data_IF_633456893577
#
_entry.id   IF_633456893577
#
_cell.length_a   1.000
_cell.length_b   1.000
_cell.length_c   1.000
_cell.angle_alpha   90.00
_cell.angle_beta   90.00
_cell.angle_gamma   90.00
#
_symmetry.space_group_name_H-M   'P 1'
#
loop_
_entity.id
_entity.type
_entity.pdbx_description
1 polymer ?
#
# COMPACT_ATOMS: atom_id res chain seq x y z
N UNK A 1 -44.33 23.16 16.71
CA UNK A 1 -43.45 21.31 16.53
C UNK A 1 -42.57 21.65 15.11
N UNK A 2 -42.48 22.43 14.62
CA UNK A 2 -41.51 22.85 13.17
C UNK A 2 -40.13 23.63 14.34
N UNK A 3 -40.16 24.72 15.38
CA UNK A 3 -39.33 24.74 16.00
C UNK A 3 -38.69 23.87 16.98
N UNK A 4 -38.92 22.71 17.33
CA UNK A 4 -38.58 22.00 18.10
C UNK A 4 -37.77 20.96 16.99
N UNK A 5 -38.35 20.61 16.45
CA UNK A 5 -37.45 19.67 14.89
C UNK A 5 -36.42 20.19 15.01
N UNK A 6 -36.50 21.66 14.65
CA UNK A 6 -35.19 22.34 13.41
C UNK A 6 -34.17 22.52 14.94
N UNK A 7 -34.31 22.42 15.95
CA UNK A 7 -33.21 22.58 17.05
C UNK A 7 -32.72 21.28 17.65
N UNK A 8 -33.49 20.36 17.48
CA UNK A 8 -33.04 18.54 17.69
C UNK A 8 -32.30 18.58 16.43
N UNK A 9 -32.55 18.91 15.30
CA UNK A 9 -32.03 18.61 13.96
C UNK A 9 -30.29 19.19 13.85
N UNK A 10 -30.29 20.46 14.70
CA UNK A 10 -28.88 21.55 14.66
C UNK A 10 -28.03 20.61 16.06
N UNK A 11 -28.58 20.61 17.18
CA UNK A 11 -27.48 19.63 17.94
C UNK A 11 -27.20 18.20 17.48
N UNK A 12 -28.01 17.39 16.59
CA UNK A 12 -27.66 16.22 16.18
C UNK A 12 -26.83 16.78 15.21
N UNK A 13 -27.08 17.84 14.07
CA UNK A 13 -25.70 18.22 13.11
C UNK A 13 -24.23 18.83 13.82
N UNK A 14 -24.28 19.71 15.57
CA UNK A 14 -23.06 19.23 15.61
C UNK A 14 -22.60 18.40 16.49
N UNK A 15 -23.31 17.76 16.59
CA UNK A 15 -22.21 16.09 17.41
C UNK A 15 -21.62 15.48 15.81
N UNK A 16 -22.50 15.13 15.32
CA UNK A 16 -21.88 14.63 13.53
C UNK A 16 -20.47 15.47 13.87
N UNK A 17 -20.53 17.07 13.37
CA UNK A 17 -19.48 17.75 13.63
C UNK A 17 -17.76 17.12 14.09
N UNK A 18 -18.51 16.86 15.95
CA UNK A 18 -17.56 16.69 16.59
C UNK A 18 -16.96 14.98 16.10
N UNK A 19 -17.98 13.95 16.26
CA UNK A 19 -17.58 13.03 15.78
C UNK A 19 -16.66 12.57 14.82
N UNK A 20 -17.34 13.63 13.79
CA UNK A 20 -16.14 13.66 12.30
C UNK A 20 -14.77 13.89 12.79
N UNK A 21 -14.82 15.38 13.29
CA UNK A 21 -13.58 15.75 13.86
C UNK A 21 -12.52 14.68 14.67
N UNK A 22 -12.86 14.47 15.49
CA UNK A 22 -12.49 13.19 16.34
C UNK A 22 -11.94 12.02 15.42
N UNK A 23 -12.66 11.78 14.85
CA UNK A 23 -12.61 10.20 13.75
C UNK A 23 -11.30 11.01 12.99
N UNK A 24 -11.50 11.88 12.22
CA UNK A 24 -10.37 12.50 11.84
C UNK A 24 -9.18 12.56 12.77
N UNK A 25 -8.87 13.21 13.81
CA UNK A 25 -7.76 13.06 14.37
C UNK A 25 -7.16 11.77 15.13
N UNK A 26 -7.91 10.38 14.88
CA UNK A 26 -7.63 9.47 15.18
C UNK A 26 -7.02 8.74 14.22
N UNK A 27 -7.16 9.15 13.33
CA UNK A 27 -6.82 8.63 11.51
C UNK A 27 -5.17 9.72 11.47
N UNK A 28 -5.24 10.88 11.71
CA UNK A 28 -3.80 11.51 11.74
C UNK A 28 -2.81 10.98 12.92
N UNK A 29 -3.19 10.27 14.17
CA UNK A 29 -2.51 9.68 15.18
C UNK A 29 -2.15 8.03 14.50
N UNK A 30 -3.08 7.79 14.23
CA UNK A 30 -2.85 6.33 13.49
C UNK A 30 -1.87 6.20 12.64
N UNK A 31 -1.74 6.94 11.49
CA UNK A 31 -0.57 7.49 10.61
C UNK A 31 1.22 7.68 11.35
N UNK A 32 0.84 8.57 12.58
CA UNK A 32 2.31 8.74 13.07
C UNK A 32 2.77 7.63 13.59
N UNK A 33 1.46 7.14 14.25
CA UNK A 33 2.05 5.53 15.04
C UNK A 33 2.41 4.60 14.24
N UNK A 34 2.33 4.39 12.96
CA UNK A 34 2.39 3.52 11.95
C UNK A 34 4.17 3.61 11.71
N UNK A 35 4.11 5.01 11.34
CA UNK A 35 5.24 5.92 10.76
C UNK A 35 6.43 5.59 11.69
N UNK A 36 6.27 6.08 13.28
CA UNK A 36 6.91 6.19 14.25
C UNK A 36 7.49 4.40 14.38
N UNK A 37 6.49 3.58 13.96
CA UNK A 37 7.03 2.06 14.62
C UNK A 37 7.44 1.46 13.39
N UNK A 38 7.39 1.81 11.89
CA UNK A 38 8.56 1.80 11.15
C UNK A 38 10.01 2.12 11.23
N UNK A 39 9.61 3.30 11.63
CA UNK A 39 10.84 3.65 11.91
C UNK A 39 12.01 3.63 12.64
N UNK A 40 11.14 3.13 14.42
CA UNK A 40 12.17 2.18 15.26
C UNK A 40 12.19 0.99 15.09
N UNK A 41 11.46 0.50 15.34
CA UNK A 41 10.90 -1.17 15.36
C UNK A 41 10.74 -1.98 13.53
N UNK A 42 10.87 -1.40 12.56
CA UNK A 42 10.61 -1.99 11.01
C UNK A 42 11.87 -2.89 10.79
N UNK A 43 11.45 -3.70 10.14
CA UNK A 43 12.36 -4.80 10.27
C UNK A 43 12.61 -4.59 8.54
N UNK A 44 13.78 -4.94 7.76
CA UNK A 44 14.12 -4.78 6.70
C UNK A 44 14.08 -6.29 6.15
N UNK A 45 13.38 -5.55 4.46
CA UNK A 45 13.47 -6.69 3.71
C UNK A 45 13.56 -6.14 2.12
N UNK A 46 13.33 -7.09 1.23
CA UNK A 46 13.55 -6.66 -0.26
C UNK A 46 12.02 -6.42 -0.70
N UNK A 47 11.21 -5.36 -1.26
CA UNK A 47 10.48 -4.86 -2.10
C UNK A 47 10.60 -4.73 -3.85
N UNK A 48 9.69 -5.34 -4.68
CA UNK A 48 9.68 -5.11 -5.77
C UNK A 48 8.52 -3.88 -6.14
N UNK A 49 9.40 -2.70 -6.92
CA UNK A 49 7.92 -1.60 -7.32
C UNK A 49 7.33 -2.62 -8.44
N UNK A 50 5.96 -2.23 -8.63
CA UNK A 50 5.26 -2.87 -9.39
C UNK A 50 4.35 -1.95 -10.00
N UNK A 51 4.11 -0.69 -9.24
CA UNK A 51 3.26 0.39 -10.10
C UNK A 51 3.93 1.79 -9.58
N UNK A 52 3.31 2.93 -10.36
CA UNK A 52 3.05 4.22 -9.27
C UNK A 52 1.95 4.67 -9.90
N UNK A 53 1.33 5.75 -9.09
CA UNK A 53 0.08 6.55 -9.05
C UNK A 53 0.87 7.94 -9.15
N UNK A 54 0.50 8.63 -10.17
CA UNK A 54 1.03 10.00 -10.61
C UNK A 54 -0.16 10.78 -9.73
N UNK A 55 -0.24 11.65 -9.11
CA UNK A 55 -0.93 13.25 -8.65
C UNK A 55 0.01 14.42 -9.24
N UNK A 56 -0.98 15.35 -9.32
CA UNK A 56 -0.37 16.84 -9.11
C UNK A 56 0.91 17.09 -8.12
N UNK A 57 2.05 17.12 -8.00
CA UNK A 57 3.01 17.40 -7.56
C UNK A 57 3.38 16.00 -7.04
N UNK A 58 3.04 14.68 -6.86
CA UNK A 58 3.36 13.67 -6.12
C UNK A 58 3.44 12.48 -7.12
N UNK A 59 4.09 11.68 -6.78
CA UNK A 59 4.33 9.92 -7.51
C UNK A 59 4.64 8.93 -6.62
N UNK A 60 3.83 8.34 -6.19
CA UNK A 60 3.28 7.39 -5.43
C UNK A 60 3.98 5.52 -5.54
N UNK A 61 4.97 5.02 -5.43
CA UNK A 61 5.00 4.11 -5.77
C UNK A 61 4.72 3.17 -4.86
N UNK A 62 3.97 1.98 -5.70
CA UNK A 62 3.60 0.66 -5.05
C UNK A 62 4.53 -0.35 -5.27
N UNK A 63 4.70 -1.32 -3.84
CA UNK A 63 6.33 -2.26 -3.76
C UNK A 63 5.26 -3.64 -3.38
N UNK A 64 5.27 -4.54 -3.87
CA UNK A 64 4.92 -6.03 -3.30
C UNK A 64 6.47 -6.54 -2.42
N UNK A 65 6.26 -6.76 -1.41
CA UNK A 65 7.52 -7.94 -0.82
C UNK A 65 7.02 -9.45 -0.07
N UNK A 66 7.61 -9.90 0.18
CA UNK A 66 6.84 -11.56 1.14
C UNK A 66 7.47 -11.16 2.45
N UNK A 67 6.74 -11.64 3.55
CA UNK A 67 7.05 -11.77 5.02
C UNK A 67 6.69 -13.69 5.30
N UNK A 68 7.63 -14.33 5.52
CA UNK A 68 7.24 -15.39 5.83
C UNK A 68 6.68 -16.64 4.47
N UNK A 69 6.53 -16.27 3.56
CA UNK A 69 6.25 -16.77 2.31
C UNK A 69 4.92 -16.22 1.85
N UNK A 70 4.56 -15.12 2.66
CA UNK A 70 3.17 -14.66 2.22
C UNK A 70 3.38 -13.70 1.56
N UNK A 71 2.71 -12.71 0.12
CA UNK A 71 3.04 -11.90 -0.20
C UNK A 71 2.19 -10.51 -0.02
N UNK A 72 2.48 -9.54 0.31
CA UNK A 72 1.65 -8.49 0.56
C UNK A 72 2.18 -6.99 -0.14
N UNK A 73 1.32 -6.09 -0.01
CA UNK A 73 1.56 -5.12 -1.60
C UNK A 73 1.48 -3.87 -0.48
N UNK A 74 2.25 -3.36 -0.18
CA UNK A 74 2.22 -1.56 0.02
C UNK A 74 2.69 0.03 -0.39
N UNK A 75 2.19 0.92 -0.11
CA UNK A 75 2.69 1.79 -0.12
C UNK A 75 3.88 2.09 0.11
N UNK A 76 5.25 2.60 -0.66
CA UNK A 76 6.32 3.04 -0.26
C UNK A 76 6.85 4.12 -0.27
N UNK A 77 5.78 5.20 0.16
CA UNK A 77 6.21 6.43 -0.10
C UNK A 77 6.23 6.98 -1.43
N UNK A 78 6.44 8.46 -1.35
CA UNK A 78 6.66 9.41 -2.22
C UNK A 78 8.20 9.28 -2.47
N UNK A 79 8.73 8.99 -4.05
CA UNK A 79 9.54 9.53 -4.80
C UNK A 79 9.96 11.15 -5.84
N UNK A 80 10.84 12.11 -5.51
CA UNK A 80 11.19 13.10 -5.96
C UNK A 80 12.07 12.59 -7.23
N UNK A 81 11.61 11.98 -8.11
CA UNK A 81 12.34 11.63 -9.38
C UNK A 81 11.72 10.65 -10.39
N UNK A 82 11.99 11.06 -11.69
CA UNK A 82 11.54 10.34 -12.82
C UNK A 82 11.34 9.22 -13.44
N UNK A 83 12.20 8.75 -12.54
CA UNK A 83 12.98 7.18 -13.40
C UNK A 83 11.58 6.20 -13.03
N UNK A 84 11.87 5.17 -14.19
CA UNK A 84 10.83 4.26 -13.83
C UNK A 84 11.53 3.02 -13.14
N UNK A 85 11.01 3.00 -11.98
CA UNK A 85 11.64 2.51 -11.13
C UNK A 85 10.65 0.81 -10.80
N UNK A 86 9.36 1.28 -12.15
CA UNK A 86 8.70 -0.14 -12.22
C UNK A 86 10.00 -1.37 -12.32
N UNK A 87 9.80 -2.59 -11.70
CA UNK A 87 10.50 -3.64 -12.11
C UNK A 87 11.37 -3.89 -11.23
N UNK A 88 11.84 -3.04 -10.61
CA UNK A 88 13.46 -3.10 -9.60
C UNK A 88 12.76 -3.49 -8.47
N UNK A 89 13.92 -3.52 -7.51
CA UNK A 89 14.01 -4.13 -6.23
C UNK A 89 14.60 -3.09 -5.47
N UNK A 90 14.28 -2.87 -4.29
CA UNK A 90 15.06 -1.66 -3.16
C UNK A 90 14.79 -2.37 -2.09
N UNK A 91 15.41 -2.14 -0.62
CA UNK A 91 15.19 -2.13 0.19
C UNK A 91 13.71 -1.37 0.93
N UNK A 92 13.22 -1.99 1.80
CA UNK A 92 11.59 -1.86 2.49
C UNK A 92 12.01 -2.09 3.59
N UNK A 93 11.51 -0.84 4.64
CA UNK A 93 11.08 -1.59 6.09
C UNK A 93 10.18 -1.33 6.38
N UNK A 94 9.43 -2.30 6.89
CA UNK A 94 7.95 -3.22 7.38
C UNK A 94 7.97 -2.78 8.79
N UNK A 95 6.71 -3.11 9.09
CA UNK A 95 6.12 -2.99 10.59
C UNK A 95 5.15 -4.44 10.81
N UNK A 96 5.82 -5.22 11.20
CA UNK A 96 5.06 -6.46 11.81
C UNK A 96 3.56 -6.06 13.14
N UNK A 97 3.73 -4.96 13.41
CA UNK A 97 2.45 -4.59 14.20
C UNK A 97 1.35 -4.15 13.08
N UNK A 98 1.52 -3.50 12.18
CA UNK A 98 1.06 -2.72 11.26
C UNK A 98 1.03 -3.34 9.75
N UNK A 99 0.38 -4.38 9.41
CA UNK A 99 1.00 -5.19 8.11
C UNK A 99 0.35 -4.70 6.87
N UNK A 100 0.85 -4.54 6.52
CA UNK A 100 0.79 -3.74 4.69
C UNK A 100 0.95 -2.68 4.58
N UNK A 101 1.68 -1.67 5.75
CA UNK A 101 2.84 -0.66 6.03
C UNK A 101 3.89 -0.76 6.25
N UNK A 102 4.52 0.15 4.88
CA UNK A 102 6.07 -0.14 4.27
C UNK A 102 6.49 1.59 4.44
N UNK A 103 8.00 1.50 4.60
CA UNK A 103 8.79 2.36 3.72
C UNK A 103 9.73 2.23 3.14
N UNK A 104 9.91 2.60 1.41
CA UNK A 104 10.93 2.18 0.84
C UNK A 104 12.02 2.55 0.89
N UNK A 105 13.03 2.56 0.52
CA UNK A 105 14.25 3.26 0.79
C UNK A 105 14.89 2.88 -0.84
N UNK A 106 14.66 4.32 -1.95
CA UNK A 106 14.97 4.02 -3.22
C UNK A 106 16.22 4.75 -3.21
N UNK A 107 17.13 4.81 -2.34
CA UNK A 107 18.41 5.14 -2.82
C UNK A 107 18.95 3.62 -2.50
N UNK A 108 18.41 2.71 -1.98
CA UNK A 108 19.08 1.58 -2.01
C UNK A 108 18.87 0.08 -2.78
N UNK A 109 18.69 0.83 -4.07
CA UNK A 109 18.49 -0.32 -5.18
C UNK A 109 19.24 -1.55 -4.76
N UNK A 110 18.63 -2.94 -5.28
CA UNK A 110 18.99 -4.61 -4.64
C UNK A 110 19.39 -4.82 -6.18
N UNK A 111 20.35 -5.40 -6.50
CA UNK A 111 20.69 -6.16 -7.75
C UNK A 111 21.30 -7.43 -7.67
N UNK A 112 21.55 -7.43 -5.96
CA UNK A 112 21.97 -9.15 -5.85
C UNK A 112 20.66 -9.72 -6.21
N UNK A 113 21.19 -10.70 -6.98
CA UNK A 113 19.92 -12.15 -7.06
C UNK A 113 19.76 -12.54 -5.60
N UNK A 114 20.33 -13.14 -5.07
CA UNK A 114 20.60 -14.14 -3.84
C UNK A 114 19.98 -13.28 -2.84
N UNK A 115 20.03 -11.68 -2.53
CA UNK A 115 19.37 -11.19 -1.60
C UNK A 115 17.63 -11.24 -2.19
N UNK A 116 17.55 -11.10 -3.16
CA UNK A 116 16.14 -11.27 -4.01
C UNK A 116 15.60 -12.39 -3.34
N UNK A 117 16.42 -13.55 -3.80
CA UNK A 117 15.72 -15.27 -3.40
C UNK A 117 15.92 -15.14 -2.41
N UNK A 118 16.36 -14.79 -1.25
CA UNK A 118 16.31 -15.03 0.20
C UNK A 118 15.14 -14.30 0.37
N UNK A 119 14.60 -13.01 0.20
CA UNK A 119 13.43 -12.39 0.10
C UNK A 119 12.17 -13.34 -0.41
N UNK A 120 12.65 -14.27 -0.36
CA UNK A 120 11.21 -15.09 -0.94
C UNK A 120 10.66 -15.12 -2.54
N UNK A 121 11.26 -13.62 -3.57
CA UNK A 121 10.78 -13.34 -4.68
C UNK A 121 11.56 -14.88 -5.29
N UNK A 122 11.09 -15.11 -6.64
CA UNK A 122 11.51 -16.34 -7.36
C UNK A 122 11.81 -15.55 -9.02
N UNK A 123 12.67 -16.49 -9.33
CA UNK A 123 13.56 -15.76 -11.06
C UNK A 123 12.83 -15.63 -11.67
N UNK A 124 11.23 -15.39 -11.97
CA UNK A 124 10.25 -15.32 -12.70
C UNK A 124 9.95 -13.79 -12.63
N UNK A 125 9.65 -13.69 -11.05
CA UNK A 125 9.91 -11.97 -10.50
C UNK A 125 10.80 -11.49 -11.06
N UNK A 126 11.84 -11.42 -11.48
CA UNK A 126 12.91 -10.52 -11.76
C UNK A 126 13.06 -10.34 -13.19
N UNK A 127 12.23 -11.18 -13.88
CA UNK A 127 12.28 -11.51 -15.53
C UNK A 127 11.09 -10.10 -15.76
N UNK A 128 9.64 -10.48 -14.92
CA UNK A 128 8.36 -10.14 -15.13
C UNK A 128 8.52 -8.17 -15.02
N UNK A 129 8.44 -8.09 -16.23
CA UNK A 129 8.33 -6.38 -16.26
C UNK A 129 6.80 -5.89 -16.41
N UNK A 130 7.00 -4.82 -15.92
CA UNK A 130 5.10 -4.02 -15.75
C UNK A 130 4.10 -4.35 -16.31
N UNK A 131 4.49 -5.44 -18.04
CA UNK A 131 3.27 -5.94 -19.10
C UNK A 131 3.01 -7.33 -18.00
N UNK A 132 3.39 -8.04 -17.13
CA UNK A 132 3.00 -8.80 -16.07
C UNK A 132 1.94 -8.38 -15.24
N UNK A 133 2.14 -7.09 -14.84
CA UNK A 133 1.08 -6.58 -13.50
C UNK A 133 -0.15 -6.53 -14.40
N UNK A 134 -0.56 -5.76 -16.31
CA UNK A 134 -1.56 -5.92 -16.22
C UNK A 134 -2.19 -7.34 -16.83
N UNK A 135 -1.50 -8.39 -17.17
CA UNK A 135 -1.36 -9.54 -17.46
C UNK A 135 -2.10 -9.71 -16.12
N UNK A 136 -1.48 -10.11 -14.80
CA UNK A 136 -1.93 -10.92 -13.76
C UNK A 136 -2.96 -9.90 -13.05
N UNK A 137 -3.05 -8.72 -13.75
CA UNK A 137 -4.97 -8.07 -12.99
C UNK A 137 -5.92 -8.61 -13.68
N UNK A 138 -5.17 -8.81 -15.12
CA UNK A 138 -6.69 -9.47 -16.34
C UNK A 138 -6.98 -10.25 -15.80
N UNK A 139 -5.82 -11.37 -15.35
CA UNK A 139 -6.23 -12.69 -14.62
C UNK A 139 -7.29 -12.98 -13.35
N UNK A 140 -6.54 -11.76 -12.44
CA UNK A 140 -7.34 -11.56 -11.05
C UNK A 140 -8.64 -10.79 -10.78
N UNK A 141 -9.00 -10.32 -12.28
CA UNK A 141 -10.58 -9.62 -12.33
C UNK A 141 -11.07 -10.47 -12.99
N UNK A 142 -10.60 -11.58 -14.12
CA UNK A 142 -11.48 -12.74 -14.93
C UNK A 142 -12.13 -13.63 -13.47
N UNK A 143 -11.06 -13.99 -12.66
CA UNK A 143 -11.04 -14.96 -11.50
C UNK A 143 -12.06 -14.59 -10.64
N UNK A 144 -12.25 -13.43 -10.57
CA UNK A 144 -12.90 -12.65 -9.98
C UNK A 144 -14.64 -12.67 -10.29
N UNK A 145 -14.90 -12.09 -11.57
CA UNK A 145 -15.51 -12.49 -12.44
C UNK A 145 -16.15 -13.74 -12.56
N UNK A 146 -15.55 -14.27 -12.89
CA UNK A 146 -15.78 -15.78 -12.95
C UNK A 146 -16.59 -16.52 -11.35
N UNK A 147 -15.71 -16.05 -10.71
CA UNK A 147 -16.73 -16.50 -9.11
C UNK A 147 -17.87 -15.62 -9.13
N UNK A 148 -17.91 -14.67 -9.49
CA UNK A 148 -19.55 -13.96 -9.50
C UNK A 148 -20.32 -14.33 -10.24
N UNK A 149 -20.02 -14.80 -11.35
CA UNK A 149 -20.93 -15.59 -12.15
C UNK A 149 -21.63 -16.87 -12.10
N UNK A 150 -20.12 -17.13 -10.77
CA UNK A 150 -20.32 -19.12 -10.74
C UNK A 150 -20.38 -19.92 -12.31
N UNK A 151 -19.60 -19.60 -13.02
CA UNK A 151 -18.95 -19.89 -14.72
C UNK A 151 -17.84 -20.84 -13.67
N UNK A 152 -17.83 -22.13 -13.95
CA UNK A 152 -16.14 -22.66 -13.80
C UNK A 152 -15.71 -22.81 -15.17
N UNK A 153 -14.30 -22.81 -15.36
CA UNK A 153 -13.80 -23.09 -16.61
C UNK A 153 -14.18 -24.34 -17.27
#
# INVERSE_FOLDING_TARGET
MKEIGLKIIGKISVILLILGFLFFLFLLFEGYLIRKDIKLNGKVTVGKCISHRKYKGAKIDYLIYNIEGIRYKGEGGSSIGSSERVGRFYKIRYSEKYKGSIEADFDQEVTDTTEILKAGFTKSDMYAFANDSIAAREASLKQEILAILNIKE
#
